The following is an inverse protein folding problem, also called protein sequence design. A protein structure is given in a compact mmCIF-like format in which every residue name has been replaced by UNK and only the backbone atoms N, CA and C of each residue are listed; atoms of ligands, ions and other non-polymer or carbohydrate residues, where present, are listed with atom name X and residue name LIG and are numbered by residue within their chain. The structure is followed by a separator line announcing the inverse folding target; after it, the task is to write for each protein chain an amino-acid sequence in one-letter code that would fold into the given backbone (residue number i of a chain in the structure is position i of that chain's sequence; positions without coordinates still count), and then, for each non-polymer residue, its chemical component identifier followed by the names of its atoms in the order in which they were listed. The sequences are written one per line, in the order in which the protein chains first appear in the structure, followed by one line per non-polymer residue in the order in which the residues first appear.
data_IF_004653074790
#
_entry.id   IF_004653074790
#
_cell.length_a   1.000
_cell.length_b   1.000
_cell.length_c   1.000
_cell.angle_alpha   90.00
_cell.angle_beta   90.00
_cell.angle_gamma   90.00
#
_symmetry.space_group_name_H-M   'P 1'
#
loop_
_entity.id
_entity.type
_entity.pdbx_description
1 polymer ?
#
# COMPACT_ATOMS: atom_id res chain seq x y z
N UNK A 1 31.82 22.83 -11.76
CA UNK A 1 32.14 22.89 -10.08
C UNK A 1 31.28 21.67 -10.09
N UNK A 2 31.78 20.24 -9.61
CA UNK A 2 31.18 19.15 -9.38
C UNK A 2 31.41 19.11 -7.50
N UNK A 3 31.28 19.98 -6.88
CA UNK A 3 31.65 20.27 -5.58
C UNK A 3 30.84 19.13 -4.54
N UNK A 4 31.79 18.26 -3.86
CA UNK A 4 31.37 17.77 -2.90
C UNK A 4 30.86 18.76 -1.54
N UNK A 5 29.89 18.85 -0.64
CA UNK A 5 29.57 19.45 0.42
C UNK A 5 30.03 18.31 1.93
N UNK A 6 30.54 18.93 2.98
CA UNK A 6 30.43 18.54 4.17
C UNK A 6 28.89 18.79 4.96
N UNK A 7 28.45 18.28 5.45
CA UNK A 7 27.23 18.68 6.11
C UNK A 7 27.74 17.82 7.32
N UNK A 8 27.26 17.99 8.79
CA UNK A 8 26.91 17.94 9.93
C UNK A 8 25.68 18.24 10.84
N UNK A 9 25.29 17.05 11.65
CA UNK A 9 23.83 17.35 12.03
C UNK A 9 23.84 16.07 13.53
N UNK A 10 22.61 16.47 13.97
CA UNK A 10 22.48 15.52 15.48
C UNK A 10 22.43 13.52 14.79
N UNK A 11 21.57 13.63 13.74
CA UNK A 11 21.58 12.05 13.49
C UNK A 11 21.90 11.90 11.93
N UNK A 12 22.34 10.79 11.73
CA UNK A 12 22.25 11.03 9.95
C UNK A 12 21.46 11.44 9.21
N UNK A 13 19.92 11.28 8.98
CA UNK A 13 18.72 11.40 8.66
C UNK A 13 18.76 13.29 8.73
N UNK A 14 19.44 13.43 9.85
CA UNK A 14 19.15 14.67 9.79
C UNK A 14 20.44 15.54 8.83
N UNK A 15 21.18 15.09 8.81
CA UNK A 15 22.69 15.28 7.90
C UNK A 15 22.47 14.93 6.18
N UNK A 16 21.30 14.00 5.94
CA UNK A 16 21.01 13.98 4.56
C UNK A 16 19.86 14.82 4.56
N UNK A 17 18.89 15.09 5.12
CA UNK A 17 18.25 16.03 4.79
C UNK A 17 18.53 17.91 4.71
N UNK A 18 19.41 18.07 5.72
CA UNK A 18 20.36 19.31 5.24
C UNK A 18 20.88 19.50 4.05
N UNK A 19 21.87 18.00 3.47
CA UNK A 19 22.04 18.19 2.33
C UNK A 19 21.51 18.43 1.24
N UNK A 20 20.19 17.21 0.90
CA UNK A 20 19.10 17.46 0.03
C UNK A 20 18.80 19.09 -0.02
N UNK A 21 18.98 20.12 1.05
CA UNK A 21 18.21 21.16 1.32
C UNK A 21 19.90 22.02 0.54
N UNK A 22 20.74 21.65 0.86
CA UNK A 22 21.74 22.98 0.43
C UNK A 22 22.40 22.46 -1.08
N UNK A 23 22.04 21.14 -1.67
CA UNK A 23 22.48 20.75 -2.96
C UNK A 23 21.15 20.92 -3.87
N UNK A 24 19.96 20.72 -3.39
CA UNK A 24 18.74 21.34 -4.04
C UNK A 24 18.17 19.98 -4.66
N UNK A 25 18.37 18.72 -4.50
CA UNK A 25 18.21 17.80 -4.98
C UNK A 25 17.29 17.35 -4.57
N UNK A 26 16.87 16.10 -4.88
CA UNK A 26 15.91 15.13 -4.53
C UNK A 26 16.57 13.81 -4.18
N UNK A 27 15.95 12.71 -3.07
CA UNK A 27 16.50 11.87 -2.63
C UNK A 27 17.29 10.65 -3.72
N UNK A 28 16.84 10.62 -4.69
CA UNK A 28 17.04 9.61 -6.02
C UNK A 28 18.74 10.52 -6.79
N UNK A 29 18.63 12.18 -6.79
CA UNK A 29 20.12 12.35 -7.34
C UNK A 29 21.23 12.76 -6.39
N UNK A 30 20.82 11.81 -4.80
CA UNK A 30 22.01 12.40 -4.10
C UNK A 30 22.86 11.63 -3.66
N UNK A 31 24.11 11.93 -3.75
CA UNK A 31 25.16 10.36 -3.34
C UNK A 31 25.90 11.08 -1.98
N UNK A 32 26.10 10.06 -1.09
CA UNK A 32 26.75 10.66 0.08
C UNK A 32 27.96 9.35 0.51
N UNK A 33 28.59 9.73 1.24
CA UNK A 33 29.76 8.95 1.92
C UNK A 33 29.36 9.60 3.73
N UNK A 34 29.23 8.58 4.66
CA UNK A 34 29.41 8.56 5.86
C UNK A 34 30.52 8.88 6.13
N UNK A 35 31.03 9.79 6.61
CA UNK A 35 32.41 9.83 7.39
C UNK A 35 32.81 9.86 8.87
N UNK A 36 31.27 10.09 9.85
CA UNK A 36 31.46 9.45 11.28
C UNK A 36 29.81 9.32 11.55
N UNK A 37 29.49 8.42 12.07
CA UNK A 37 28.40 7.84 12.43
C UNK A 37 28.11 8.19 13.78
N UNK A 38 26.91 9.17 13.64
CA UNK A 38 27.12 10.11 14.83
C UNK A 38 26.51 9.42 15.77
N UNK A 39 26.43 9.88 17.39
CA UNK A 39 25.68 9.13 18.89
C UNK A 39 24.95 9.68 19.64
N UNK A 40 24.11 8.86 19.72
CA UNK A 40 23.14 9.65 20.57
C UNK A 40 23.58 10.25 22.15
N UNK A 41 24.43 9.35 22.58
CA UNK A 41 24.62 9.44 23.81
C UNK A 41 23.90 8.65 24.65
N UNK A 42 23.86 8.59 26.33
CA UNK A 42 23.35 8.16 27.33
C UNK A 42 22.67 9.77 27.60
N UNK A 43 21.10 9.67 27.76
CA UNK A 43 20.51 11.08 27.87
C UNK A 43 21.04 12.36 27.40
N UNK A 44 22.06 12.22 26.52
CA UNK A 44 22.22 13.16 25.58
C UNK A 44 23.40 13.89 26.05
N UNK A 45 23.66 13.49 26.87
CA UNK A 45 25.32 13.35 27.33
C UNK A 45 26.61 12.66 26.53
N UNK A 46 27.27 13.60 25.79
CA UNK A 46 28.21 12.85 25.21
C UNK A 46 28.14 12.44 23.33
N UNK A 47 26.96 13.08 23.28
CA UNK A 47 26.14 12.99 21.76
C UNK A 47 27.04 13.41 20.46
N UNK A 48 27.75 12.54 19.65
CA UNK A 48 28.51 13.04 18.80
C UNK A 48 27.84 13.00 17.38
N UNK A 49 28.55 14.07 16.61
CA UNK A 49 27.35 14.45 15.37
C UNK A 49 27.75 13.66 14.61
N UNK A 50 27.06 13.43 13.33
CA UNK A 50 26.97 12.34 12.22
C UNK A 50 27.43 13.44 11.59
N UNK A 51 28.25 12.92 10.29
CA UNK A 51 29.20 13.81 9.57
C UNK A 51 28.83 13.46 8.23
N UNK A 52 28.33 13.62 7.12
CA UNK A 52 28.42 13.16 5.87
C UNK A 52 29.14 14.42 5.21
N UNK A 53 29.78 13.49 3.87
CA UNK A 53 29.87 14.24 2.19
C UNK A 53 28.98 13.68 1.28
N UNK A 54 28.42 14.56 0.41
CA UNK A 54 27.68 14.30 -0.13
C UNK A 54 27.65 15.41 -1.40
N UNK A 55 27.26 14.72 -2.98
CA UNK A 55 27.30 15.50 -4.20
C UNK A 55 26.37 15.03 -4.90
N UNK A 56 26.00 15.64 -5.88
CA UNK A 56 25.26 15.30 -7.14
C UNK A 56 25.31 14.11 -8.13
N UNK A 57 24.35 13.21 -7.99
CA UNK A 57 24.66 12.45 -8.89
C UNK A 57 24.54 12.95 -10.59
N UNK A 58 25.50 12.62 -11.50
CA UNK A 58 24.96 13.27 -12.93
C UNK A 58 24.64 12.27 -13.37
N UNK A 59 23.44 13.11 -14.02
CA UNK A 59 22.57 12.34 -14.92
C UNK A 59 22.98 11.52 -15.96
N UNK A 60 22.31 10.34 -16.48
CA UNK A 60 23.02 9.52 -17.61
C UNK A 60 22.44 10.35 -18.94
N UNK A 61 23.72 10.34 -19.74
CA UNK A 61 23.24 10.93 -21.08
C UNK A 61 22.46 9.70 -21.52
N UNK A 62 20.97 9.93 -21.99
CA UNK A 62 20.55 8.68 -22.86
C UNK A 62 21.11 9.40 -24.23
N UNK A 63 21.75 8.43 -24.82
CA UNK A 63 21.90 8.52 -26.11
C UNK A 63 21.13 7.61 -26.78
N UNK A 64 20.12 8.19 -27.59
CA UNK A 64 18.84 7.40 -29.04
C UNK A 64 20.11 6.87 -29.14
N UNK A 65 19.74 5.21 -29.44
CA UNK A 65 20.26 4.34 -30.54
C UNK A 65 19.43 4.34 -31.95
N UNK A 66 20.32 4.63 -32.90
CA UNK A 66 19.89 4.29 -33.96
C UNK A 66 20.18 2.81 -34.54
N UNK A 67 19.23 1.85 -35.37
CA UNK A 67 19.42 1.10 -35.33
C UNK A 67 20.44 0.01 -36.31
N UNK A 68 21.02 -0.54 -36.02
CA UNK A 68 21.81 -1.54 -36.94
C UNK A 68 21.48 -2.91 -36.14
N UNK A 69 21.19 -4.35 -37.18
CA UNK A 69 21.71 -5.39 -36.80
C UNK A 69 22.66 -5.86 -37.40
N UNK A 70 23.04 -7.01 -36.01
CA UNK A 70 23.55 -7.78 -36.77
C UNK A 70 23.98 -8.73 -35.49
N UNK A 71 23.40 -10.14 -35.79
CA UNK A 71 23.14 -11.59 -34.78
C UNK A 71 24.80 -12.37 -34.38
N UNK A 72 24.89 -12.56 -33.13
CA UNK A 72 25.85 -14.20 -32.76
C UNK A 72 25.56 -14.35 -31.11
N UNK A 73 25.57 -15.45 -31.59
CA UNK A 73 25.43 -16.22 -30.07
C UNK A 73 26.49 -16.65 -30.10
N UNK A 74 27.72 -17.33 -29.20
CA UNK A 74 26.99 -18.14 -27.93
C UNK A 74 27.77 -18.13 -26.49
N UNK A 75 27.29 -18.74 -25.50
CA UNK A 75 27.43 -19.64 -24.64
C UNK A 75 28.00 -18.87 -23.39
N UNK A 76 26.86 -18.91 -22.34
CA UNK A 76 27.27 -19.88 -21.03
C UNK A 76 28.75 -19.53 -19.75
N UNK A 77 28.46 -18.67 -19.06
CA UNK A 77 29.49 -19.28 -17.39
C UNK A 77 28.40 -18.73 -16.19
N UNK A 78 28.54 -19.74 -15.27
CA UNK A 78 28.08 -20.07 -13.78
C UNK A 78 28.64 -19.61 -12.60
N UNK A 79 27.91 -18.98 -11.59
CA UNK A 79 28.54 -19.37 -10.44
C UNK A 79 29.21 -18.23 -9.96
N UNK A 80 29.16 -18.30 -8.21
CA UNK A 80 28.14 -18.64 -7.22
C UNK A 80 27.95 -17.36 -6.42
N UNK A 81 27.18 -17.78 -5.57
CA UNK A 81 26.71 -16.93 -4.28
C UNK A 81 27.91 -17.22 -3.59
N UNK A 82 27.73 -15.81 -2.13
CA UNK A 82 27.92 -15.85 -1.20
C UNK A 82 27.51 -15.92 0.36
N UNK A 83 28.14 -16.94 1.12
CA UNK A 83 27.39 -17.06 2.34
C UNK A 83 28.08 -16.00 3.43
N UNK A 84 26.84 -15.42 4.45
CA UNK A 84 27.57 -15.15 5.52
C UNK A 84 27.60 -15.43 6.65
N UNK A 85 28.41 -16.35 7.62
CA UNK A 85 28.16 -17.32 8.75
C UNK A 85 28.03 -15.99 10.07
N UNK A 86 27.02 -17.00 10.70
CA UNK A 86 26.91 -16.30 12.36
C UNK A 86 28.46 -16.25 13.21
N UNK A 87 28.54 -15.71 13.89
CA UNK A 87 28.55 -15.71 15.35
C UNK A 87 27.77 -14.54 16.37
N UNK A 88 26.91 -14.97 17.62
CA UNK A 88 26.95 -15.29 18.55
C UNK A 88 27.94 -15.09 19.45
N UNK A 89 28.01 -14.51 20.66
CA UNK A 89 26.82 -14.66 21.80
C UNK A 89 27.26 -13.33 22.50
N UNK A 90 26.28 -12.66 23.61
CA UNK A 90 26.14 -13.46 25.26
C UNK A 90 25.23 -12.66 25.84
N UNK A 91 24.02 -13.36 26.35
CA UNK A 91 23.38 -13.53 27.68
C UNK A 91 23.45 -12.37 28.54
N UNK A 92 22.34 -11.48 28.91
CA UNK A 92 21.19 -12.14 30.29
C UNK A 92 22.04 -11.94 31.67
N UNK A 93 21.68 -11.63 32.69
CA UNK A 93 20.28 -11.15 33.29
C UNK A 93 20.23 -9.61 34.30
N UNK A 94 19.26 -9.38 34.79
CA UNK A 94 18.76 -9.26 36.18
C UNK A 94 17.53 -8.66 36.64
N UNK A 95 16.45 -9.43 37.22
CA UNK A 95 14.93 -9.06 36.94
C UNK A 95 15.08 -7.88 38.63
N UNK A 96 13.70 -7.48 38.16
CA UNK A 96 12.56 -7.58 38.61
C UNK A 96 12.75 -7.11 40.64
N UNK A 97 12.38 -6.40 41.30
CA UNK A 97 11.78 -6.07 42.12
C UNK A 97 11.64 -4.39 42.16
N UNK A 98 10.17 -4.39 41.57
CA UNK A 98 8.99 -3.14 41.80
C UNK A 98 8.16 -3.57 41.00
N UNK A 99 7.15 -4.64 41.18
CA UNK A 99 5.91 -4.85 41.04
C UNK A 99 5.50 -5.51 42.53
N UNK A 100 4.72 -4.08 43.40
CA UNK A 100 4.00 -3.57 44.27
C UNK A 100 3.82 -2.02 44.49
N UNK A 101 2.60 -1.21 44.02
CA UNK A 101 2.44 0.08 44.05
C UNK A 101 1.52 0.27 43.43
N UNK A 102 2.05 0.18 42.06
CA UNK A 102 1.10 0.70 41.08
C UNK A 102 0.09 -0.26 40.49
N UNK A 103 -0.49 -1.75 41.08
CA UNK A 103 -1.28 -2.02 40.79
C UNK A 103 -2.65 -2.17 42.11
N UNK A 104 -2.93 -0.87 42.85
CA UNK A 104 -3.76 -0.83 44.21
C UNK A 104 -4.50 0.15 43.81
N UNK A 105 -4.09 1.53 43.27
CA UNK A 105 -4.66 2.86 42.51
C UNK A 105 -5.66 2.68 41.55
N UNK A 106 -5.53 2.16 40.84
CA UNK A 106 -6.45 1.68 39.15
C UNK A 106 -7.68 0.73 39.43
N UNK A 107 -7.30 0.60 40.93
CA UNK A 107 -8.51 -1.05 40.85
C UNK A 107 -9.93 0.33 41.63
N UNK A 108 -10.00 0.92 41.92
CA UNK A 108 -11.13 1.91 42.45
C UNK A 108 -11.91 2.48 42.19
N UNK A 109 -10.99 3.42 40.85
CA UNK A 109 -11.82 4.35 40.15
C UNK A 109 -12.95 3.39 38.66
N UNK A 110 -12.41 2.01 38.65
CA UNK A 110 -12.89 0.92 37.50
C UNK A 110 -14.29 0.18 38.22
N UNK A 111 -14.88 0.57 39.24
CA UNK A 111 -15.94 0.28 39.45
C UNK A 111 -17.27 0.74 40.00
N UNK A 112 -17.16 2.48 39.79
CA UNK A 112 -18.68 2.94 39.87
C UNK A 112 -19.28 3.60 38.81
N UNK A 113 -18.46 3.49 37.47
CA UNK A 113 -19.23 3.82 36.11
C UNK A 113 -19.86 2.54 35.29
N UNK A 114 -19.56 1.06 35.64
CA UNK A 114 -20.30 0.57 35.58
C UNK A 114 -21.86 0.33 36.03
N UNK A 115 -22.88 1.53 35.50
CA UNK A 115 -23.92 0.80 36.17
C UNK A 115 -25.02 2.26 35.32
N UNK A 116 -24.54 2.64 34.33
CA UNK A 116 -25.97 3.37 33.01
C UNK A 116 -25.06 3.19 31.47
N UNK A 117 -25.84 3.03 30.62
CA UNK A 117 -25.71 2.76 29.38
C UNK A 117 -24.95 1.75 28.75
N UNK A 118 -25.33 0.15 29.57
CA UNK A 118 -25.42 -0.92 28.43
C UNK A 118 -26.74 -1.20 28.26
N UNK A 119 -27.46 -0.45 26.80
CA UNK A 119 -28.56 -0.52 26.39
C UNK A 119 -28.40 0.02 25.13
N UNK A 120 -28.08 -1.42 24.04
CA UNK A 120 -28.35 -1.19 22.70
C UNK A 120 -27.59 -0.55 21.64
N UNK A 121 -26.18 -1.21 21.32
CA UNK A 121 -26.19 -1.33 19.76
C UNK A 121 -25.43 -2.87 19.75
N UNK A 122 -25.98 -3.84 19.96
CA UNK A 122 -25.63 -5.11 18.65
C UNK A 122 -25.50 -4.32 17.50
N UNK A 123 -24.82 -4.58 16.83
CA UNK A 123 -24.31 -4.09 15.10
C UNK A 123 -24.69 -5.33 14.45
N UNK A 124 -26.10 -5.06 14.60
CA UNK A 124 -26.96 -5.88 13.43
C UNK A 124 -26.08 -6.04 12.21
N UNK A 125 -26.05 -6.69 11.19
CA UNK A 125 -25.14 -6.98 9.95
C UNK A 125 -26.49 -6.26 8.79
N UNK A 126 -25.86 -5.03 8.98
CA UNK A 126 -25.95 -4.08 7.73
C UNK A 126 -26.68 -5.63 6.60
N UNK A 127 -27.58 -5.93 6.71
CA UNK A 127 -28.23 -6.55 5.35
C UNK A 127 -28.26 -5.25 4.32
N UNK A 128 -27.54 -5.55 3.51
CA UNK A 128 -27.99 -5.27 2.47
C UNK A 128 -28.96 -5.20 1.49
N UNK A 129 -29.49 -4.22 1.37
CA UNK A 129 -30.93 -3.98 0.76
C UNK A 129 -30.07 -4.49 -0.99
N UNK A 130 -30.65 -5.48 -1.06
CA UNK A 130 -30.62 -5.49 -2.64
C UNK A 130 -31.89 -4.57 -3.22
N UNK A 131 -31.26 -3.32 -2.83
CA UNK A 131 -32.01 -2.31 -3.79
C UNK A 131 -32.38 -3.48 -5.39
N UNK A 132 -33.62 -3.23 -5.78
CA UNK A 132 -33.87 -3.62 -6.66
C UNK A 132 -33.09 -2.61 -8.15
N UNK A 133 -32.76 -2.99 -8.68
CA UNK A 133 -32.11 -2.11 -9.26
C UNK A 133 -32.63 -1.49 -10.91
N UNK A 134 -32.76 -0.67 -10.74
CA UNK A 134 -33.97 0.24 -11.60
C UNK A 134 -33.32 -0.21 -13.25
N UNK A 135 -34.44 -0.24 -14.13
CA UNK A 135 -33.69 -0.44 -15.60
C UNK A 135 -32.94 0.63 -15.85
N UNK A 136 -32.11 0.03 -16.72
CA UNK A 136 -30.94 1.16 -17.18
C UNK A 136 -31.43 1.87 -18.52
N UNK A 137 -31.82 3.42 -18.39
CA UNK A 137 -32.77 3.94 -19.53
C UNK A 137 -31.52 4.74 -20.36
N UNK A 138 -31.79 4.59 -21.61
CA UNK A 138 -30.45 4.88 -22.22
C UNK A 138 -29.77 6.07 -22.47
N UNK A 139 -30.87 7.10 -21.64
CA UNK A 139 -29.95 8.88 -21.18
C UNK A 139 -29.00 8.23 -20.33
N UNK A 140 -29.38 7.34 -19.45
CA UNK A 140 -28.44 7.00 -18.11
C UNK A 140 -27.13 6.92 -18.64
N UNK A 141 -26.89 5.79 -19.74
CA UNK A 141 -25.96 5.14 -20.48
C UNK A 141 -25.18 6.50 -21.26
N UNK A 142 -26.05 7.07 -21.79
CA UNK A 142 -25.26 8.29 -22.52
C UNK A 142 -24.62 9.19 -21.67
N UNK A 143 -25.41 9.64 -20.59
CA UNK A 143 -24.59 10.31 -19.52
C UNK A 143 -23.50 9.49 -19.22
N UNK A 144 -23.22 8.87 -18.76
CA UNK A 144 -21.98 8.07 -18.37
C UNK A 144 -21.29 7.88 -18.95
N UNK A 145 -21.10 7.55 -20.43
CA UNK A 145 -20.16 7.59 -21.41
C UNK A 145 -19.94 9.31 -21.46
N UNK A 146 -20.89 10.23 -22.14
CA UNK A 146 -20.11 11.52 -21.90
C UNK A 146 -19.08 12.04 -20.91
N UNK A 147 -19.59 12.43 -19.81
CA UNK A 147 -18.71 11.93 -18.32
C UNK A 147 -17.51 11.68 -18.57
N UNK A 148 -17.66 10.05 -18.84
CA UNK A 148 -16.06 9.04 -18.89
C UNK A 148 -15.13 9.45 -19.77
N UNK A 149 -16.14 10.03 -21.40
CA UNK A 149 -15.37 10.78 -22.12
C UNK A 149 -14.54 11.86 -21.91
N UNK A 150 -15.48 13.18 -20.92
CA UNK A 150 -14.83 14.02 -20.87
C UNK A 150 -13.60 13.95 -20.18
N UNK A 151 -13.70 13.13 -19.10
CA UNK A 151 -12.76 13.16 -17.73
C UNK A 151 -11.92 12.66 -18.15
N UNK A 152 -11.32 11.11 -19.32
CA UNK A 152 -10.49 10.92 -19.95
C UNK A 152 -9.63 11.85 -21.04
N UNK A 153 -10.86 12.71 -21.34
CA UNK A 153 -10.38 13.48 -22.32
C UNK A 153 -9.23 14.76 -21.90
N UNK A 154 -10.01 15.13 -20.82
CA UNK A 154 -9.33 16.04 -19.73
C UNK A 154 -8.43 15.53 -19.18
N UNK A 155 -8.30 14.09 -18.77
CA UNK A 155 -6.58 14.08 -18.50
C UNK A 155 -5.79 13.73 -19.76
N UNK A 156 -5.39 13.94 -20.81
CA UNK A 156 -5.44 13.68 -22.20
C UNK A 156 -5.16 12.42 -22.43
N UNK A 157 -6.19 11.37 -22.37
CA UNK A 157 -6.42 10.32 -22.85
C UNK A 157 -7.44 9.56 -23.51
N UNK A 158 -6.99 9.14 -24.65
CA UNK A 158 -7.86 8.27 -25.66
C UNK A 158 -8.06 7.17 -25.59
N UNK A 159 -9.56 6.76 -25.43
CA UNK A 159 -9.80 5.53 -24.86
C UNK A 159 -10.98 5.15 -25.24
N UNK A 160 -11.80 3.88 -25.99
CA UNK A 160 -12.71 3.50 -26.12
C UNK A 160 -13.40 2.56 -25.00
N UNK A 161 -15.10 3.35 -24.92
CA UNK A 161 -16.05 2.35 -24.09
C UNK A 161 -17.10 1.43 -24.52
N UNK A 162 -16.72 0.66 -24.14
CA UNK A 162 -17.86 -0.66 -24.16
C UNK A 162 -19.19 -0.64 -23.22
N UNK A 163 -19.80 -0.21 -23.59
CA UNK A 163 -21.16 -0.25 -22.16
C UNK A 163 -22.00 -1.22 -22.46
N UNK A 164 -22.37 -2.38 -21.68
CA UNK A 164 -23.23 -3.16 -21.72
C UNK A 164 -24.17 -2.95 -20.52
N UNK A 165 -25.25 -4.11 -20.44
CA UNK A 165 -26.19 -4.39 -18.87
C UNK A 165 -25.81 -5.70 -18.93
N UNK A 166 -25.05 -5.88 -17.58
CA UNK A 166 -25.19 -6.95 -16.99
C UNK A 166 -26.79 -7.97 -17.10
N UNK A 167 -26.50 -8.96 -16.70
CA UNK A 167 -27.90 -10.11 -16.17
C UNK A 167 -28.37 -9.37 -14.71
N UNK A 168 -27.59 -8.81 -13.99
CA UNK A 168 -27.79 -8.64 -13.37
C UNK A 168 -28.71 -6.55 -13.12
N UNK A 169 -28.62 -6.63 -13.95
CA UNK A 169 -29.36 -4.85 -14.24
C UNK A 169 -28.10 -3.86 -13.95
N UNK A 170 -26.82 -4.18 -13.91
CA UNK A 170 -25.94 -3.35 -13.68
C UNK A 170 -25.40 -2.56 -15.00
N UNK A 171 -25.19 -1.42 -15.07
CA UNK A 171 -24.17 -0.76 -16.20
C UNK A 171 -22.62 -0.92 -15.97
N UNK A 172 -22.80 -2.19 -16.75
CA UNK A 172 -20.80 -2.22 -17.27
C UNK A 172 -20.49 -1.79 -18.52
N UNK A 173 -19.26 -0.99 -17.91
CA UNK A 173 -18.30 -0.10 -19.17
C UNK A 173 -16.81 -0.72 -18.46
N UNK A 174 -16.60 -1.31 -19.69
CA UNK A 174 -15.30 -1.67 -20.21
C UNK A 174 -14.86 -1.05 -21.02
N UNK A 175 -13.44 -0.59 -20.36
CA UNK A 175 -12.42 0.66 -21.04
C UNK A 175 -11.28 -0.13 -22.14
N UNK A 176 -10.96 0.54 -23.33
CA UNK A 176 -9.78 -0.08 -24.32
C UNK A 176 -8.77 0.96 -24.14
N UNK A 177 -7.83 1.18 -24.66
CA UNK A 177 -6.83 2.08 -24.85
C UNK A 177 -5.72 2.21 -24.89
N UNK A 178 -4.85 3.11 -24.76
CA UNK A 178 -3.25 2.84 -24.65
C UNK A 178 -3.26 3.41 -23.07
N UNK A 179 -1.87 2.78 -22.46
CA UNK A 179 -1.58 3.67 -20.84
C UNK A 179 -2.79 3.06 -20.08
N UNK A 180 -3.77 2.05 -20.20
CA UNK A 180 -4.50 1.86 -19.29
C UNK A 180 -3.91 1.34 -17.96
N UNK A 181 -3.11 1.86 -17.12
CA UNK A 181 -1.95 1.58 -16.47
C UNK A 181 -2.69 2.70 -15.22
N UNK A 182 -2.31 4.01 -15.85
CA UNK A 182 -3.01 5.46 -15.66
C UNK A 182 -4.04 5.05 -15.06
N UNK A 183 -5.23 4.64 -15.84
CA UNK A 183 -6.48 4.71 -15.10
C UNK A 183 -6.87 3.34 -14.03
N UNK A 184 -5.91 2.60 -14.04
CA UNK A 184 -6.23 1.40 -13.10
C UNK A 184 -5.27 2.23 -11.68
N UNK A 185 -4.31 2.91 -11.83
CA UNK A 185 -3.64 3.80 -10.79
C UNK A 185 -2.71 2.74 -9.94
N UNK A 186 -2.58 3.58 -8.18
CA UNK A 186 -2.49 2.63 -7.36
C UNK A 186 -2.89 1.46 -7.11
N UNK A 187 -2.71 0.40 -7.16
CA UNK A 187 -3.57 -0.89 -6.82
C UNK A 187 -5.27 -0.92 -7.41
N UNK A 188 -5.67 0.03 -8.33
CA UNK A 188 -6.94 0.11 -8.79
C UNK A 188 -7.62 1.32 -7.92
N UNK A 189 -7.29 2.44 -7.67
CA UNK A 189 -7.28 3.53 -6.80
C UNK A 189 -8.49 4.57 -7.87
N UNK A 190 -7.47 4.70 -8.83
CA UNK A 190 -8.15 5.54 -9.71
C UNK A 190 -9.62 4.97 -10.47
N UNK A 191 -9.46 3.35 -10.65
CA UNK A 191 -10.56 2.93 -11.46
C UNK A 191 -11.51 3.05 -10.44
N UNK A 192 -11.43 2.90 -9.33
CA UNK A 192 -12.63 2.78 -7.93
C UNK A 192 -12.79 3.89 -8.22
N UNK A 193 -12.26 5.43 -7.60
CA UNK A 193 -12.82 6.54 -7.88
C UNK A 193 -13.85 7.08 -8.99
N UNK A 194 -13.29 6.94 -10.22
CA UNK A 194 -13.82 6.81 -11.29
C UNK A 194 -15.26 5.91 -11.77
N UNK A 195 -15.36 4.98 -10.41
CA UNK A 195 -16.44 4.07 -11.00
C UNK A 195 -17.84 5.04 -9.82
N UNK A 196 -16.54 5.53 -8.64
CA UNK A 196 -17.48 6.38 -7.39
C UNK A 196 -18.33 7.60 -8.27
N UNK A 197 -17.12 7.94 -9.19
CA UNK A 197 -17.84 9.24 -9.82
C UNK A 197 -19.22 9.18 -11.00
N UNK A 198 -18.86 7.89 -11.46
CA UNK A 198 -19.78 7.27 -12.74
C UNK A 198 -21.13 7.18 -11.84
N UNK A 199 -20.82 6.21 -10.89
CA UNK A 199 -22.35 5.89 -9.61
C UNK A 199 -23.28 7.20 -9.54
N UNK A 200 -22.43 8.39 -9.08
CA UNK A 200 -23.06 9.60 -8.79
C UNK A 200 -23.60 10.36 -9.82
N UNK A 201 -23.44 10.21 -11.16
CA UNK A 201 -23.36 10.77 -12.50
C UNK A 201 -24.94 9.95 -12.93
N UNK A 202 -24.80 8.31 -13.18
CA UNK A 202 -25.94 7.73 -13.13
C UNK A 202 -27.11 7.99 -12.56
N UNK A 203 -27.12 8.16 -11.64
CA UNK A 203 -28.00 8.35 -10.36
C UNK A 203 -28.44 9.74 -10.01
N UNK A 204 -28.39 10.72 -11.13
CA UNK A 204 -28.33 12.19 -10.77
C UNK A 204 -29.64 12.38 -11.02
N UNK A 205 -30.41 11.62 -12.24
CA UNK A 205 -31.43 12.67 -12.97
C UNK A 205 -32.19 11.03 -12.89
N UNK A 206 -32.29 9.94 -12.19
CA UNK A 206 -33.27 9.06 -12.52
C UNK A 206 -34.06 8.54 -11.36
N UNK A 207 -35.07 8.59 -11.52
CA UNK A 207 -36.02 7.55 -10.18
C UNK A 207 -35.28 5.90 -10.16
N UNK A 208 -35.18 5.48 -8.81
CA UNK A 208 -34.14 4.72 -8.69
C UNK A 208 -32.73 4.44 -9.04
N UNK A 209 -32.13 3.45 -8.45
CA UNK A 209 -30.54 2.88 -8.21
C UNK A 209 -29.59 2.40 -9.49
N UNK A 210 -29.28 3.00 -10.07
CA UNK A 210 -28.39 2.52 -10.83
C UNK A 210 -26.86 2.31 -10.55
N UNK A 211 -27.25 0.73 -11.11
CA UNK A 211 -25.60 0.69 -10.38
C UNK A 211 -24.12 0.34 -11.67
N UNK A 212 -23.10 1.08 -11.76
CA UNK A 212 -22.11 1.61 -12.63
C UNK A 212 -20.87 0.52 -12.13
N UNK A 213 -20.80 -0.34 -12.97
CA UNK A 213 -19.47 -1.89 -13.15
C UNK A 213 -18.52 -0.83 -13.87
N UNK A 214 -16.56 -0.73 -13.64
CA UNK A 214 -16.16 -0.06 -14.57
C UNK A 214 -14.84 -1.14 -14.11
N UNK A 215 -14.51 -1.83 -15.62
CA UNK A 215 -13.07 -2.49 -15.70
C UNK A 215 -12.39 -2.21 -16.88
N UNK A 216 -11.70 -2.26 -16.70
CA UNK A 216 -10.41 -2.27 -17.82
C UNK A 216 -9.56 -3.60 -17.69
N UNK A 217 -9.09 -3.94 -19.11
CA UNK A 217 -8.17 -5.47 -19.20
C UNK A 217 -8.62 -6.54 -17.99
N UNK A 218 -9.93 -6.87 -18.05
CA UNK A 218 -10.43 -7.79 -16.59
C UNK A 218 -9.32 -7.60 -15.54
N UNK A 219 -8.99 -6.15 -14.81
CA UNK A 219 -7.60 -5.84 -13.69
C UNK A 219 -8.61 -6.26 -12.63
N UNK A 220 -9.99 -6.03 -12.12
CA UNK A 220 -10.29 -6.55 -10.89
C UNK A 220 -10.06 -8.32 -10.54
N UNK A 221 -9.76 -9.13 -11.78
CA UNK A 221 -9.95 -10.61 -11.30
C UNK A 221 -8.82 -11.03 -11.27
N UNK A 222 -7.96 -10.01 -12.32
CA UNK A 222 -6.18 -10.45 -12.52
C UNK A 222 -5.90 -9.88 -10.81
N UNK A 223 -6.28 -9.21 -10.16
CA UNK A 223 -5.93 -8.08 -8.64
C UNK A 223 -5.97 -9.10 -7.98
N UNK A 224 -7.32 -9.76 -7.54
CA UNK A 224 -8.08 -10.59 -6.80
C UNK A 224 -7.20 -11.51 -6.75
N UNK A 225 -6.96 -12.32 -7.56
CA UNK A 225 -5.78 -13.63 -8.00
C UNK A 225 -4.44 -13.33 -7.52
N UNK A 226 -3.57 -12.40 -7.96
CA UNK A 226 -2.36 -11.73 -7.40
C UNK A 226 -2.24 -11.86 -5.77
N UNK A 227 -3.22 -11.16 -5.51
CA UNK A 227 -3.49 -10.82 -3.69
C UNK A 227 -3.78 -11.93 -3.10
N UNK A 228 -4.47 -12.97 -3.57
CA UNK A 228 -4.98 -14.33 -3.33
C UNK A 228 -3.22 -15.20 -3.62
N UNK A 229 -2.66 -15.30 -4.39
CA UNK A 229 -0.93 -15.42 -4.14
C UNK A 229 -0.30 -14.96 -3.24
N UNK A 230 -0.18 -13.77 -2.96
CA UNK A 230 0.16 -12.81 -2.46
C UNK A 230 -0.07 -13.43 -0.73
N UNK A 231 -1.15 -13.28 -0.16
CA UNK A 231 -1.47 -14.12 0.87
C UNK A 231 -0.96 -14.91 1.33
N UNK A 232 -1.14 -16.13 0.41
CA UNK A 232 -0.25 -17.67 0.19
C UNK A 232 0.83 -18.06 0.71
N UNK A 233 2.19 -16.60 0.09
CA UNK A 233 3.46 -16.70 0.19
C UNK A 233 3.66 -15.97 1.43
N UNK A 234 3.07 -15.31 1.80
CA UNK A 234 3.07 -14.46 3.00
C UNK A 234 2.80 -15.39 4.19
N UNK A 235 1.76 -16.70 3.98
CA UNK A 235 1.19 -17.48 4.78
C UNK A 235 2.56 -19.10 5.26
N UNK A 236 3.06 -18.92 3.95
CA UNK A 236 4.21 -19.91 3.62
C UNK A 236 5.32 -19.42 4.70
N UNK A 237 5.97 -17.52 4.74
CA UNK A 237 6.47 -17.11 4.96
C UNK A 237 6.91 -17.15 6.37
N UNK A 238 5.51 -16.83 6.91
CA UNK A 238 5.38 -16.78 8.48
C UNK A 238 5.45 -18.17 9.25
N UNK A 239 5.02 -19.56 8.49
CA UNK A 239 5.09 -20.52 9.30
C UNK A 239 6.76 -21.02 8.92
N UNK A 240 7.65 -20.64 7.89
CA UNK A 240 8.39 -20.92 8.16
C UNK A 240 9.33 -19.96 8.91
N UNK A 241 9.28 -18.84 9.29
CA UNK A 241 10.00 -18.27 10.12
C UNK A 241 9.35 -17.65 11.67
N UNK A 242 8.46 -18.17 11.76
CA UNK A 242 7.83 -18.63 13.08
C UNK A 242 7.69 -16.90 13.26
N UNK A 243 7.63 -15.91 12.40
CA UNK A 243 7.87 -14.01 12.77
C UNK A 243 6.29 -13.55 11.88
N UNK A 244 5.60 -13.08 13.25
CA UNK A 244 4.71 -12.35 11.81
C UNK A 244 5.20 -11.51 11.06
N UNK A 245 4.26 -11.30 9.90
CA UNK A 245 4.55 -10.41 8.77
C UNK A 245 3.16 -9.42 8.55
N UNK A 246 3.86 -8.08 8.38
CA UNK A 246 2.65 -7.14 8.17
C UNK A 246 2.58 -6.68 6.73
N UNK A 247 1.49 -7.00 5.68
CA UNK A 247 1.67 -6.39 4.31
C UNK A 247 1.63 -4.81 4.71
N UNK A 248 1.43 -4.62 3.15
CA UNK A 248 1.34 -3.12 2.79
C UNK A 248 0.10 -2.56 3.06
N UNK A 249 -0.49 -1.61 3.58
CA UNK A 249 -1.30 -0.46 3.52
C UNK A 249 -2.49 -1.05 2.58
N UNK A 250 -3.79 -1.29 2.47
CA UNK A 250 -4.67 -1.45 1.69
C UNK A 250 -5.95 -0.97 1.73
N UNK A 251 -7.30 -0.91 0.70
CA UNK A 251 -8.46 -0.69 1.25
C UNK A 251 -9.40 -1.89 1.93
N UNK A 252 -10.28 -1.49 2.48
CA UNK A 252 -11.10 -2.71 2.95
C UNK A 252 -12.04 -4.40 2.20
N UNK A 253 -11.71 -3.57 0.99
CA UNK A 253 -12.18 -5.02 0.12
C UNK A 253 -10.30 -5.63 -0.10
N UNK A 254 -9.62 -5.12 -0.27
CA UNK A 254 -8.57 -5.92 -0.57
C UNK A 254 -7.76 -6.51 0.82
N UNK A 255 -8.66 -6.31 1.65
CA UNK A 255 -7.87 -6.74 3.27
C UNK A 255 -8.85 -7.92 3.32
N UNK A 256 -10.37 -7.86 3.03
CA UNK A 256 -11.26 -9.10 3.11
C UNK A 256 -10.56 -9.71 2.27
N UNK A 257 -10.07 -9.45 0.81
CA UNK A 257 -9.68 -10.79 -0.16
C UNK A 257 -8.49 -11.80 0.79
N UNK A 258 -7.46 -11.23 1.52
CA UNK A 258 -6.26 -11.90 2.29
C UNK A 258 -6.98 -12.40 3.36
N UNK A 259 -8.02 -11.75 3.88
CA UNK A 259 -8.48 -12.75 5.06
C UNK A 259 -9.43 -13.67 4.96
N UNK A 260 -10.14 -14.16 3.48
CA UNK A 260 -10.65 -14.89 3.05
C UNK A 260 -9.82 -16.05 2.49
N UNK A 261 -8.83 -15.79 1.82
CA UNK A 261 -7.47 -16.53 1.43
C UNK A 261 -7.10 -17.13 2.24
N UNK A 262 -6.85 -16.57 3.44
CA UNK A 262 -6.19 -17.78 4.52
C UNK A 262 -7.09 -17.64 5.96
N UNK A 263 -8.57 -17.51 5.37
CA UNK A 263 -9.47 -17.90 6.66
C UNK A 263 -9.59 -19.75 7.21
N UNK A 264 -9.06 -20.43 5.65
CA UNK A 264 -9.74 -22.05 6.32
C UNK A 264 -7.57 -22.53 6.09
N UNK A 265 -6.96 -21.53 6.63
CA UNK A 265 -5.47 -22.01 7.13
C UNK A 265 -5.44 -22.52 8.19
N UNK A 266 -4.88 -24.09 8.64
CA UNK A 266 -4.85 -24.23 10.15
C UNK A 266 -3.75 -23.73 10.19
N UNK A 267 -2.37 -23.39 9.90
CA UNK A 267 -1.56 -22.87 10.87
C UNK A 267 -1.35 -21.51 10.85
N UNK A 268 -1.68 -20.31 10.38
CA UNK A 268 -1.75 -18.69 10.30
C UNK A 268 -2.82 -18.74 10.64
N UNK A 269 -3.16 -17.56 11.72
CA UNK A 269 -4.34 -16.11 11.51
C UNK A 269 -4.27 -14.78 10.89
N UNK A 270 -5.70 -14.32 10.71
CA UNK A 270 -4.74 -12.60 10.30
C UNK A 270 -5.67 -12.11 10.85
N UNK A 271 -5.20 -10.75 11.10
CA UNK A 271 -6.02 -9.60 11.73
C UNK A 271 -5.18 -8.17 11.14
N UNK A 272 -6.40 -7.46 11.65
CA UNK A 272 -6.41 -5.71 10.34
C UNK A 272 -5.88 -4.93 11.33
N UNK A 273 -4.66 -4.22 11.53
CA UNK A 273 -3.75 -3.22 12.21
C UNK A 273 -3.68 -1.69 11.68
N UNK A 274 -4.10 -0.47 12.42
CA UNK A 274 -3.77 0.29 12.09
C UNK A 274 -5.07 1.22 11.67
N UNK A 275 -5.10 2.40 11.37
CA UNK A 275 -6.04 3.19 10.99
C UNK A 275 -6.23 3.34 9.63
N UNK A 276 -7.55 4.10 8.85
CA UNK A 276 -7.55 4.62 7.51
C UNK A 276 -6.53 5.38 7.55
N UNK A 277 -5.89 6.01 6.33
CA UNK A 277 -5.46 4.96 5.32
C UNK A 277 -4.47 4.14 5.15
N UNK A 278 -3.80 4.17 6.28
CA UNK A 278 -2.54 3.39 6.51
C UNK A 278 -2.91 1.99 7.08
N UNK A 279 -4.12 1.31 7.24
CA UNK A 279 -4.91 0.04 8.14
C UNK A 279 -4.30 -0.54 6.99
N UNK A 280 -3.82 -2.17 7.72
CA UNK A 280 -3.36 -3.46 7.01
C UNK A 280 -3.23 -4.66 7.46
N UNK A 281 -3.10 -5.37 6.86
CA UNK A 281 -3.42 -7.25 7.15
C UNK A 281 -2.01 -7.48 8.09
N UNK A 282 -1.99 -7.82 9.24
CA UNK A 282 -0.99 -8.87 9.96
C UNK A 282 -1.40 -10.23 9.71
N UNK A 283 -0.33 -11.14 9.42
CA UNK A 283 -0.78 -12.60 9.38
C UNK A 283 0.72 -12.91 10.52
N UNK A 284 -0.14 -13.79 11.53
CA UNK A 284 0.55 -14.67 12.23
C UNK A 284 0.28 -16.41 12.49
N UNK A 285 1.30 -16.39 13.43
CA UNK A 285 0.93 -18.07 13.61
C UNK A 285 -0.12 -18.12 14.46
N UNK A 286 -0.85 -19.42 14.53
CA UNK A 286 -2.23 -19.64 14.85
C UNK A 286 -1.12 -20.38 15.86
N UNK A 287 -2.12 -19.99 17.37
CA UNK A 287 -1.18 -20.41 18.57
C UNK A 287 -2.20 -21.31 18.71
#
# INVERSE_FOLDING_TARGET
MNGSIRVSAKTLDDAITEALIQLGVTSDRLEYEVIEKGSAGFLGIGMKQAVIEARRKPEPVVEEPKAEVKEEKPEVKKEPAREFKKKEHYKKEVKQEAKNEFKREFKSEVKNEVKKDTAKTEAQPAIRHEAELAEVKEETKNAVEAFLRDTLNAMGMTVELISDVDADGALGVEMKGENMGLLIGKRGQTLDALQYLANRVANKHQDGYVRVKLDTENYRARREETLKNLAKNIAYKVKRSKRPVSLEPMNPYERRIIHAALQSDPYVTTHSEGEEPYRKVVVTLKR
#
